data_IF_911582541093
#
_entry.id   IF_911582541093
#
_cell.length_a   1.000
_cell.length_b   1.000
_cell.length_c   1.000
_cell.angle_alpha   90.00
_cell.angle_beta   90.00
_cell.angle_gamma   90.00
#
_symmetry.space_group_name_H-M   'P 1'
#
loop_
_entity.id
_entity.type
_entity.pdbx_description
1 polymer ?
#
# COMPACT_ATOMS: atom_id res chain seq x y z
N UNK A 1 14.78 4.77 -11.35
CA UNK A 1 14.64 3.73 -10.31
C UNK A 1 13.90 2.93 -10.85
N UNK A 2 13.26 1.75 -10.00
CA UNK A 2 12.49 0.95 -10.24
C UNK A 2 10.57 1.44 -10.51
N UNK A 3 10.47 1.00 -11.61
CA UNK A 3 8.74 0.37 -12.71
C UNK A 3 8.13 -0.34 -10.70
N UNK A 4 7.01 0.37 -10.78
CA UNK A 4 5.88 -0.50 -9.78
C UNK A 4 4.61 -0.46 -10.37
N UNK A 5 4.34 -1.57 -10.42
CA UNK A 5 2.80 -2.16 -11.19
C UNK A 5 1.78 -1.40 -10.37
N UNK A 6 1.00 -0.82 -11.08
CA UNK A 6 -0.15 -0.77 -10.05
C UNK A 6 -1.94 -0.93 -11.07
N UNK A 7 -3.11 -1.86 -10.30
CA UNK A 7 -3.53 -2.14 -10.59
C UNK A 7 -4.71 -1.69 -10.44
N UNK A 8 -5.77 -0.84 -11.57
CA UNK A 8 -7.09 0.03 -10.91
C UNK A 8 -8.04 -0.64 -11.54
N UNK A 9 -9.03 -0.02 -11.02
CA UNK A 9 -10.69 0.22 -11.75
C UNK A 9 -11.81 1.04 -10.97
N UNK A 10 -12.28 1.88 -12.22
CA UNK A 10 -12.67 3.08 -11.96
C UNK A 10 -13.92 2.67 -12.82
N UNK A 11 -15.47 3.83 -12.46
CA UNK A 11 -16.26 3.49 -13.45
C UNK A 11 -16.21 4.21 -14.57
N UNK A 12 -16.72 3.41 -15.55
CA UNK A 12 -16.51 4.37 -17.00
C UNK A 12 -16.06 6.12 -17.65
N UNK A 13 -17.72 6.61 -16.82
CA UNK A 13 -18.16 7.79 -16.64
C UNK A 13 -17.15 8.89 -15.68
N UNK A 14 -16.56 7.75 -14.66
CA UNK A 14 -15.84 8.88 -13.63
C UNK A 14 -14.86 9.35 -14.73
N UNK A 15 -14.86 11.00 -14.13
CA UNK A 15 -13.76 11.81 -14.73
C UNK A 15 -12.60 11.40 -14.02
N UNK A 16 -11.72 11.42 -15.03
CA UNK A 16 -9.98 11.51 -14.64
C UNK A 16 -9.55 12.67 -14.95
N UNK A 17 -9.80 13.58 -14.24
CA UNK A 17 -8.86 15.04 -14.21
C UNK A 17 -8.25 15.37 -13.34
N UNK A 18 -8.00 15.02 -12.47
CA UNK A 18 -7.90 14.74 -10.62
C UNK A 18 -8.60 15.00 -9.85
N UNK A 19 -9.89 15.08 -9.83
CA UNK A 19 -11.04 15.22 -9.07
C UNK A 19 -11.91 13.71 -8.61
N UNK A 20 -11.62 12.54 -8.37
CA UNK A 20 -11.98 11.73 -8.63
C UNK A 20 -11.01 11.36 -6.77
N UNK A 21 -11.79 10.78 -5.93
CA UNK A 21 -11.64 10.26 -4.64
C UNK A 21 -10.92 8.91 -5.31
N UNK A 22 -9.68 8.58 -4.53
CA UNK A 22 -9.24 7.01 -5.02
C UNK A 22 -8.83 6.54 -3.51
N UNK A 23 -9.12 5.20 -3.65
CA UNK A 23 -8.84 4.27 -2.10
C UNK A 23 -7.34 3.65 -2.72
N UNK A 24 -6.10 3.88 -1.94
CA UNK A 24 -5.00 3.35 -2.44
C UNK A 24 -4.56 2.27 -1.72
N UNK A 25 -4.67 0.86 -2.07
CA UNK A 25 -4.40 0.18 -1.11
C UNK A 25 -2.93 -0.76 -1.36
N UNK A 26 -2.15 -1.45 -0.34
CA UNK A 26 -0.92 -1.94 0.13
C UNK A 26 -0.70 -2.91 0.71
N UNK A 27 -0.05 -3.71 0.85
CA UNK A 27 0.91 -4.63 1.69
C UNK A 27 2.07 -4.78 1.89
N UNK A 28 2.82 -5.13 0.48
CA UNK A 28 4.41 -5.41 0.56
C UNK A 28 5.12 -5.99 1.88
N UNK A 29 4.82 -7.44 2.00
CA UNK A 29 5.65 -8.20 3.32
C UNK A 29 5.47 -9.72 2.87
N UNK A 30 6.13 -10.22 3.51
CA UNK A 30 6.37 -12.22 3.86
C UNK A 30 6.13 -12.20 1.79
N UNK A 31 6.69 -11.42 0.60
CA UNK A 31 6.08 -12.07 -0.72
C UNK A 31 4.90 -12.44 -1.17
N UNK A 32 3.89 -12.02 -0.21
CA UNK A 32 2.16 -11.77 -0.49
C UNK A 32 2.13 -11.21 -1.91
N UNK A 33 2.07 -11.53 -2.69
CA UNK A 33 1.46 -11.03 -4.49
C UNK A 33 -0.44 -10.87 -4.12
N UNK A 34 -1.04 -9.41 -4.29
CA UNK A 34 -2.29 -9.36 -4.35
C UNK A 34 -2.93 -9.04 -5.12
N UNK A 35 -3.41 -10.26 -5.38
CA UNK A 35 -3.98 -10.79 -6.90
C UNK A 35 -4.94 -8.96 -7.75
N UNK A 36 -4.90 -8.87 -8.18
CA UNK A 36 -5.87 -7.96 -9.28
C UNK A 36 -7.64 -9.00 -9.62
N UNK A 37 -8.04 -9.13 -8.35
CA UNK A 37 -9.27 -10.29 -8.73
C UNK A 37 -10.47 -9.54 -8.37
N UNK A 38 -11.60 -10.12 -8.43
CA UNK A 38 -13.11 -9.78 -8.71
C UNK A 38 -12.67 -9.48 -6.45
N UNK A 39 -13.53 -8.23 -6.78
CA UNK A 39 -13.85 -7.99 -5.40
C UNK A 39 -14.84 -7.33 -5.36
N UNK A 40 -15.99 -7.64 -4.65
CA UNK A 40 -17.60 -7.11 -4.28
C UNK A 40 -17.12 -5.80 -3.94
N UNK A 41 -16.59 -5.75 -2.68
CA UNK A 41 -16.25 -4.79 -1.68
C UNK A 41 -15.96 -3.62 -2.44
N UNK A 42 -15.51 -3.33 -3.56
CA UNK A 42 -14.55 -2.11 -4.30
C UNK A 42 -16.09 -1.45 -5.06
N UNK A 43 -16.79 -2.62 -5.59
CA UNK A 43 -17.85 -1.90 -6.53
C UNK A 43 -18.67 -0.56 -6.00
N UNK A 44 -19.06 -1.00 -5.03
CA UNK A 44 -19.92 0.63 -3.86
C UNK A 44 -18.80 2.06 -4.04
N UNK A 45 -17.90 1.58 -4.18
CA UNK A 45 -16.61 2.65 -4.29
C UNK A 45 -16.77 2.78 -5.90
N UNK A 46 -16.52 2.23 -6.71
CA UNK A 46 -16.56 2.59 -8.07
C UNK A 46 -17.82 3.03 -8.42
N UNK A 47 -18.62 2.72 -8.17
CA UNK A 47 -19.91 3.41 -8.05
C UNK A 47 -20.39 4.74 -7.92
N UNK A 48 -19.55 5.31 -6.77
CA UNK A 48 -19.90 6.21 -6.51
C UNK A 48 -18.55 7.21 -6.67
N UNK A 49 -17.97 6.74 -7.41
CA UNK A 49 -16.76 7.39 -8.48
C UNK A 49 -15.24 7.71 -8.38
N UNK A 50 -14.87 6.46 -6.75
CA UNK A 50 -13.70 6.43 -6.59
C UNK A 50 -13.03 5.54 -7.53
N UNK A 51 -11.47 5.99 -7.48
CA UNK A 51 -10.68 5.20 -7.91
C UNK A 51 -10.12 4.13 -7.09
N UNK A 52 -10.41 2.63 -7.25
CA UNK A 52 -9.74 1.57 -6.57
C UNK A 52 -8.32 1.29 -7.12
N UNK A 53 -7.68 1.37 -6.35
CA UNK A 53 -6.09 1.36 -7.10
C UNK A 53 -5.45 -0.03 -6.24
N UNK A 54 -4.58 -0.81 -6.27
CA UNK A 54 -3.47 -1.63 -5.51
C UNK A 54 -2.12 -1.52 -6.26
N UNK A 55 -1.40 -0.99 -5.11
CA UNK A 55 -0.01 -0.74 -5.79
C UNK A 55 1.00 -2.38 -5.01
N UNK A 56 1.22 -2.92 -6.01
CA UNK A 56 2.11 -3.99 -6.47
C UNK A 56 4.24 -3.66 -5.73
N UNK A 57 3.88 -2.78 -4.49
CA UNK A 57 5.13 -2.69 -4.17
C UNK A 57 6.00 -3.95 -3.69
N UNK A 58 7.76 -3.55 -3.63
CA UNK A 58 8.98 -4.71 -2.86
C UNK A 58 7.79 -4.76 -2.01
N UNK A 59 8.69 -5.88 -1.75
CA UNK A 59 7.99 -7.25 -0.33
C UNK A 59 7.17 -7.94 -0.76
N UNK A 60 6.04 -7.83 -1.83
CA UNK A 60 5.33 -8.89 -2.82
C UNK A 60 6.21 -9.66 -3.48
N UNK A 61 5.80 -10.53 -4.27
CA UNK A 61 6.28 -11.09 -4.94
C UNK A 61 5.90 -10.91 -6.64
N UNK A 62 5.25 -9.82 -6.99
CA UNK A 62 4.85 -9.52 -8.31
C UNK A 62 5.41 -9.57 -9.51
N UNK A 63 6.84 -8.88 -9.00
CA UNK A 63 7.89 -9.05 -9.86
C UNK A 63 8.96 -10.38 -9.52
N UNK A 64 8.25 -11.59 -8.62
CA UNK A 64 9.14 -12.71 -8.78
C UNK A 64 9.79 -12.54 -7.19
N UNK A 65 11.03 -13.38 -7.08
CA UNK A 65 11.76 -13.59 -5.56
C UNK A 65 12.30 -12.08 -5.19
N UNK A 66 13.20 -11.66 -6.08
CA UNK A 66 14.03 -10.51 -6.06
C UNK A 66 12.91 -9.19 -5.48
N UNK A 67 12.13 -9.25 -5.98
CA UNK A 67 10.95 -8.19 -5.82
C UNK A 67 10.69 -8.22 -3.83
N UNK A 68 10.85 -9.65 -3.58
CA UNK A 68 11.04 -10.00 -1.88
C UNK A 68 11.66 -9.55 -0.84
N UNK A 69 12.59 -9.87 -1.85
CA UNK A 69 14.29 -9.35 -0.91
C UNK A 69 14.68 -7.92 -1.46
N UNK A 70 14.40 -7.17 -1.98
CA UNK A 70 14.37 -5.61 -2.01
C UNK A 70 13.23 -4.94 -1.45
N UNK A 71 12.45 -5.56 -0.32
CA UNK A 71 11.25 -5.15 0.09
C UNK A 71 11.26 -5.47 1.63
N UNK A 72 12.03 -6.55 2.60
CA UNK A 72 12.47 -6.35 3.35
C UNK A 72 13.64 -6.18 4.65
N UNK A 73 13.62 -6.99 5.42
CA UNK A 73 14.81 -6.39 6.06
C UNK A 73 15.20 -4.50 5.96
N UNK A 74 16.48 -4.59 5.75
CA UNK A 74 17.58 -3.71 5.60
C UNK A 74 16.77 -3.10 4.57
N UNK A 75 16.21 -3.52 3.50
CA UNK A 75 15.43 -2.55 2.02
C UNK A 75 14.11 -2.50 2.87
N UNK A 76 13.26 -2.70 3.65
CA UNK A 76 11.85 -2.57 3.97
C UNK A 76 11.01 -1.19 3.71
N UNK A 77 12.57 -0.54 3.95
CA UNK A 77 12.36 1.21 3.31
C UNK A 77 11.76 1.41 1.86
N UNK A 78 11.69 1.00 0.73
CA UNK A 78 12.20 0.30 -0.62
C UNK A 78 10.30 0.00 -0.21
N UNK A 79 9.67 -0.72 0.38
CA UNK A 79 7.82 -0.77 0.37
C UNK A 79 6.99 0.77 0.78
N UNK A 80 7.77 1.25 1.36
CA UNK A 80 6.85 2.13 1.60
C UNK A 80 7.41 3.37 1.07
N UNK A 81 8.58 3.42 0.27
CA UNK A 81 8.73 4.53 -0.63
C UNK A 81 8.12 4.53 -2.17
N UNK A 82 7.79 3.03 -2.56
CA UNK A 82 7.33 2.69 -3.73
C UNK A 82 6.04 2.98 -3.61
N UNK A 83 5.46 2.62 -2.59
CA UNK A 83 3.75 2.83 -2.32
C UNK A 83 3.64 4.78 -2.57
N UNK A 84 4.84 5.48 -2.15
CA UNK A 84 4.60 6.96 -1.88
C UNK A 84 4.60 7.40 -3.39
N UNK A 85 5.39 6.42 -3.94
CA UNK A 85 5.93 6.47 -5.02
C UNK A 85 4.13 6.33 -6.57
N UNK A 86 3.94 5.21 -5.85
CA UNK A 86 3.05 5.02 -6.68
C UNK A 86 1.37 6.42 -6.62
N UNK A 87 1.09 6.52 -5.56
CA UNK A 87 0.37 7.55 -4.87
C UNK A 87 1.06 8.88 -5.77
N UNK A 88 1.64 9.79 -5.94
CA UNK A 88 2.75 10.30 -6.64
C UNK A 88 2.20 10.40 -7.48
N UNK A 89 1.76 9.23 -8.49
CA UNK A 89 1.69 8.43 -9.67
C UNK A 89 0.37 8.97 -10.45
N UNK A 90 -0.28 8.68 -9.59
CA UNK A 90 -1.77 8.56 -9.62
C UNK A 90 -2.11 10.23 -10.09
N UNK A 91 -1.73 10.80 -9.23
CA UNK A 91 -1.86 12.37 -8.84
C UNK A 91 -1.14 12.97 -10.37
N UNK A 92 0.14 12.32 -10.28
CA UNK A 92 0.55 13.23 -11.65
C UNK A 92 -0.09 12.32 -13.26
N UNK A 93 -0.88 11.48 -13.36
CA UNK A 93 -1.39 11.10 -14.25
C UNK A 93 -3.02 11.30 -14.08
N UNK A 94 -3.33 12.19 -13.21
CA UNK A 94 -4.70 12.70 -13.14
C UNK A 94 -5.76 11.96 -12.92
N UNK A 95 -5.81 10.62 -12.26
CA UNK A 95 -6.86 9.95 -11.27
C UNK A 95 -7.08 10.52 -10.17
N UNK A 96 -6.67 11.16 -9.52
CA UNK A 96 -6.81 11.97 -8.03
C UNK A 96 -6.35 13.06 -7.83
N UNK A 97 -6.70 13.53 -6.55
CA UNK A 97 -5.13 14.36 -5.81
C UNK A 97 -5.08 13.82 -4.63
N UNK A 98 -3.73 14.92 -4.31
CA UNK A 98 -3.03 14.06 -3.07
C UNK A 98 -4.21 13.94 -1.54
N UNK A 99 -5.47 15.44 -1.23
CA UNK A 99 -6.10 15.67 -0.26
C UNK A 99 -7.28 14.46 -0.82
N UNK A 100 -7.30 14.09 -1.55
CA UNK A 100 -8.27 12.68 -2.23
C UNK A 100 -7.71 11.71 -2.06
N UNK A 101 -6.64 10.96 -1.94
CA UNK A 101 -6.23 9.31 -1.66
C UNK A 101 -6.11 9.08 -0.32
N UNK A 102 -7.33 8.04 0.00
CA UNK A 102 -7.16 7.55 1.19
C UNK A 102 -6.19 6.15 1.02
N UNK A 103 -5.09 6.10 1.78
CA UNK A 103 -4.41 4.96 1.67
C UNK A 103 -5.37 3.71 2.62
N UNK A 104 -4.95 2.40 2.46
CA UNK A 104 -5.22 1.25 3.12
C UNK A 104 -4.48 0.53 3.49
N UNK A 105 -4.21 -0.62 4.55
CA UNK A 105 -3.77 -1.71 4.77
C UNK A 105 -3.62 -2.14 6.06
N UNK A 106 -3.20 -3.39 6.07
CA UNK A 106 -3.99 -4.12 6.98
C UNK A 106 -2.86 -5.28 7.55
N UNK A 107 -3.30 -5.62 8.97
CA UNK A 107 -1.91 -6.68 9.76
C UNK A 107 -0.48 -5.64 8.88
N UNK A 108 0.60 -6.45 8.66
CA UNK A 108 1.87 -6.09 7.99
C UNK A 108 1.56 -4.50 6.81
N UNK A 109 0.47 -4.89 6.03
CA UNK A 109 0.30 -3.50 5.70
C UNK A 109 0.14 -2.44 6.25
N UNK A 110 -0.50 -2.83 7.33
CA UNK A 110 -0.92 -1.51 8.46
C UNK A 110 0.72 -0.86 8.89
N UNK A 111 1.57 -1.33 9.03
CA UNK A 111 3.19 -0.94 9.08
C UNK A 111 3.11 0.22 8.32
N UNK A 112 3.12 -0.66 7.05
CA UNK A 112 3.05 0.43 5.99
C UNK A 112 1.78 1.51 6.07
N UNK A 113 1.18 1.83 6.34
CA UNK A 113 0.59 2.84 6.70
C UNK A 113 0.82 3.80 7.58
N UNK A 114 1.18 2.81 8.94
CA UNK A 114 2.48 3.80 9.99
C UNK A 114 3.59 4.76 9.38
N UNK A 115 4.32 3.88 8.64
CA UNK A 115 5.85 4.33 7.54
C UNK A 115 5.23 5.48 6.82
N UNK A 116 4.16 5.59 5.80
CA UNK A 116 3.33 6.80 5.21
C UNK A 116 3.12 7.71 5.54
N UNK A 117 2.71 7.56 6.88
CA UNK A 117 1.87 9.04 7.51
C UNK A 117 2.87 9.49 8.03
N UNK A 118 4.34 9.08 8.33
CA UNK A 118 5.12 9.46 8.94
C UNK A 118 5.94 10.57 8.09
N UNK A 119 6.25 9.28 7.03
CA UNK A 119 7.09 10.10 5.90
C UNK A 119 6.87 11.14 5.01
N UNK A 120 5.17 10.88 4.63
CA UNK A 120 5.19 11.61 3.06
C UNK A 120 3.39 12.20 3.51
N UNK A 121 2.96 12.36 4.66
CA UNK A 121 1.75 12.66 5.41
C UNK A 121 0.98 13.85 4.19
N UNK A 122 1.38 14.36 3.42
CA UNK A 122 1.15 15.76 2.63
C UNK A 122 0.49 14.24 1.18
N UNK A 123 0.70 13.72 1.08
CA UNK A 123 0.23 12.76 -0.18
C UNK A 123 -0.69 11.79 -0.18
N UNK A 124 -1.89 11.87 1.14
CA UNK A 124 -2.61 11.04 1.75
C UNK A 124 -3.88 12.31 2.47
N UNK A 125 -4.95 12.37 2.04
CA UNK A 125 -6.11 12.96 2.41
C UNK A 125 -6.98 12.11 3.88
N UNK A 126 -6.67 10.99 3.95
CA UNK A 126 -6.89 10.04 4.77
C UNK A 126 -5.94 8.23 4.89
N UNK A 127 -6.27 7.70 5.78
CA UNK A 127 -5.45 6.72 6.31
C UNK A 127 -6.08 5.49 6.82
N UNK A 128 -6.45 4.26 6.20
CA UNK A 128 -7.24 3.44 6.80
C UNK A 128 -6.36 2.29 7.82
N UNK A 129 -5.82 2.76 9.01
CA UNK A 129 -4.78 1.44 9.16
C UNK A 129 -5.49 0.24 9.51
N UNK A 130 -5.70 -1.52 9.37
CA UNK A 130 -6.57 -2.07 10.38
C UNK A 130 -5.49 -3.21 10.68
N UNK A 131 -6.11 -3.60 12.15
CA UNK A 131 -5.02 -4.12 12.75
C UNK A 131 -3.55 -4.01 12.95
N UNK A 132 -3.22 -2.61 12.86
CA UNK A 132 -1.55 -2.06 12.59
C UNK A 132 -0.23 -2.61 12.98
N UNK A 133 0.79 -3.24 12.23
CA UNK A 133 1.69 -3.20 13.12
C UNK A 133 2.69 -2.21 13.26
N UNK A 134 2.91 -1.06 14.43
CA UNK A 134 3.50 -0.16 14.37
C UNK A 134 4.47 0.17 15.19
N UNK A 135 4.38 -0.79 16.51
CA UNK A 135 5.18 -0.55 17.35
C UNK A 135 6.39 -2.07 17.30
N UNK A 136 6.83 -1.66 15.77
CA UNK A 136 7.94 -2.36 15.25
C UNK A 136 9.15 -2.89 16.67
N UNK A 137 9.39 -1.88 16.95
CA UNK A 137 11.06 -2.19 18.26
C UNK A 137 10.83 -2.78 19.12
N UNK A 138 9.62 -2.37 19.79
CA UNK A 138 9.43 -3.30 21.35
C UNK A 138 8.91 -4.67 20.76
N UNK A 139 8.44 -4.62 20.35
CA UNK A 139 7.78 -5.88 19.87
C UNK A 139 8.92 -7.14 19.51
N UNK A 140 9.83 -6.32 18.40
CA UNK A 140 10.77 -7.47 17.74
C UNK A 140 12.10 -7.57 18.62
N UNK A 141 12.12 -6.81 19.75
CA UNK A 141 12.95 -7.19 21.26
C UNK A 141 12.31 -8.29 22.24
N UNK A 142 10.77 -8.65 21.96
CA UNK A 142 10.27 -9.28 23.40
C UNK A 142 10.01 -10.70 22.49
N UNK A 143 10.83 -11.67 22.82
CA UNK A 143 10.92 -13.07 22.05
C UNK A 143 9.33 -13.92 22.72
N UNK A 144 9.40 -13.43 23.92
CA UNK A 144 8.12 -13.79 24.56
C UNK A 144 6.62 -13.94 23.76
N UNK A 145 6.68 -12.90 22.78
CA UNK A 145 5.74 -12.91 21.90
C UNK A 145 5.34 -14.18 21.29
N UNK A 146 4.41 -14.32 20.51
CA UNK A 146 4.17 -15.40 19.55
C UNK A 146 4.38 -15.61 18.69
N UNK A 147 4.70 -14.33 17.70
CA UNK A 147 5.28 -14.08 16.31
C UNK A 147 6.15 -13.24 16.20
N UNK A 148 6.89 -12.81 17.53
CA UNK A 148 8.22 -12.48 17.24
C UNK A 148 9.32 -13.13 16.74
N UNK A 149 9.64 -14.29 16.86
CA UNK A 149 11.08 -15.03 16.60
C UNK A 149 10.47 -15.50 15.30
N UNK A 150 9.86 -16.12 14.92
CA UNK A 150 9.45 -16.56 13.50
C UNK A 150 9.18 -15.28 12.65
N UNK A 151 9.13 -13.84 12.65
CA UNK A 151 9.30 -12.31 12.07
C UNK A 151 10.66 -11.91 12.14
N UNK A 152 11.52 -12.76 12.69
CA UNK A 152 13.09 -12.06 12.68
C UNK A 152 13.54 -12.09 11.25
N UNK A 153 13.06 -13.31 10.43
CA UNK A 153 13.78 -13.57 9.27
C UNK A 153 13.35 -12.54 7.98
N UNK A 154 12.18 -11.87 8.07
CA UNK A 154 11.39 -10.72 7.44
C UNK A 154 12.36 -9.73 7.43
#
# INVERSE_FOLDING_TARGET
GELVPISLIHHRDTPLDGSAPCLLYGYGSYGITVPASFNTNCLSLVDRGFVYAIAHVRGGKDKGYGWYDDGKRAQKINTFTDFIACARHLVAERYTGHDRIVAQGGSAGGMLMGAIANLAPECFGGIVAEVPFVDVLTTMLDATLPLTPPEWPE
#
